data_IF_946011149088
#
_entry.id   IF_946011149088
#
_cell.length_a   1.000
_cell.length_b   1.000
_cell.length_c   1.000
_cell.angle_alpha   90.00
_cell.angle_beta   90.00
_cell.angle_gamma   90.00
#
_symmetry.space_group_name_H-M   'P 1'
#
loop_
_entity.id
_entity.type
_entity.pdbx_description
1 polymer ?
#
# COMPACT_ATOMS: atom_id res chain seq x y z
N UNK A 1 3.65 3.82 -6.96
CA UNK A 1 2.84 4.45 -5.59
C UNK A 1 3.39 5.84 -4.57
N UNK A 2 5.24 5.31 -4.74
CA UNK A 2 5.77 6.26 -4.04
C UNK A 2 6.60 7.26 -5.52
N UNK A 3 6.70 8.29 -5.06
CA UNK A 3 7.15 9.59 -5.53
C UNK A 3 8.79 9.86 -5.03
N UNK A 4 9.51 9.33 -5.90
CA UNK A 4 10.93 8.81 -5.77
C UNK A 4 11.80 10.46 -5.29
N UNK A 5 11.29 11.69 -5.61
CA UNK A 5 12.09 13.09 -5.54
C UNK A 5 10.86 13.60 -3.97
N UNK A 6 10.14 12.69 -3.60
CA UNK A 6 9.05 13.78 -2.73
C UNK A 6 9.58 13.47 -1.63
N UNK A 7 9.07 13.93 -0.10
CA UNK A 7 8.74 13.75 0.92
C UNK A 7 8.02 13.29 1.61
N UNK A 8 6.89 12.58 0.51
CA UNK A 8 5.37 12.35 0.74
C UNK A 8 5.88 10.51 0.54
N UNK A 9 5.16 9.57 1.92
CA UNK A 9 4.84 8.89 1.64
C UNK A 9 4.05 8.25 0.49
N UNK A 10 2.71 8.80 0.17
CA UNK A 10 2.20 8.66 -1.00
C UNK A 10 2.57 9.35 -1.95
N UNK A 11 1.93 9.13 -3.14
CA UNK A 11 1.89 10.42 -4.55
C UNK A 11 0.32 11.03 -4.28
N UNK A 12 0.65 11.99 -4.46
CA UNK A 12 -1.03 13.30 -4.12
C UNK A 12 -1.74 12.47 -5.22
N UNK A 13 -1.95 11.66 -5.87
CA UNK A 13 -2.65 10.80 -6.97
C UNK A 13 -3.61 9.67 -5.91
N UNK A 14 -2.70 9.31 -5.27
CA UNK A 14 -3.35 8.35 -4.26
C UNK A 14 -4.22 9.09 -3.00
N UNK A 15 -2.99 10.42 -2.61
CA UNK A 15 -3.78 11.12 -1.40
C UNK A 15 -4.64 11.43 -1.63
N UNK A 16 -5.27 11.73 -3.13
CA UNK A 16 -6.41 12.34 -3.52
C UNK A 16 -7.89 11.46 -3.65
N UNK A 17 -7.49 10.09 -3.48
CA UNK A 17 -8.33 9.30 -3.98
C UNK A 17 -8.62 8.77 -2.25
N UNK A 18 -7.67 8.79 -1.12
CA UNK A 18 -8.18 8.41 0.28
C UNK A 18 -8.72 9.23 0.75
N UNK A 19 -8.53 10.90 0.34
CA UNK A 19 -9.59 11.97 0.99
C UNK A 19 -10.97 11.72 0.11
N UNK A 20 -11.00 11.69 -1.53
CA UNK A 20 -12.61 11.73 -1.51
C UNK A 20 -13.03 10.45 -1.11
N UNK A 21 -12.35 9.55 -0.85
CA UNK A 21 -13.42 8.50 -0.33
C UNK A 21 -13.62 8.16 0.90
N UNK A 22 -12.90 8.96 1.81
CA UNK A 22 -13.23 9.02 3.35
C UNK A 22 -14.21 8.83 3.83
N UNK A 23 -15.74 9.92 3.62
CA UNK A 23 -16.58 9.91 3.36
C UNK A 23 -17.82 9.50 2.62
N UNK A 24 -17.91 7.98 2.72
CA UNK A 24 -19.42 7.08 2.00
C UNK A 24 -19.85 6.62 3.58
N UNK A 25 -21.46 7.28 3.11
CA UNK A 25 -22.07 6.41 4.07
C UNK A 25 -22.43 4.99 4.06
N UNK A 26 -22.56 4.93 2.90
CA UNK A 26 -22.68 3.16 2.62
C UNK A 26 -21.55 2.64 2.00
N UNK A 27 -20.30 2.50 2.50
CA UNK A 27 -19.13 1.91 2.26
C UNK A 27 -18.08 2.55 2.50
N UNK A 28 -17.82 1.44 3.91
CA UNK A 28 -16.36 1.35 5.06
C UNK A 28 -15.11 0.80 3.89
N UNK A 29 -14.49 1.75 3.83
CA UNK A 29 -13.27 1.92 3.57
C UNK A 29 -12.37 1.87 4.12
N UNK A 30 -11.04 1.03 3.93
CA UNK A 30 -10.15 0.57 4.91
C UNK A 30 -9.09 0.55 4.20
N UNK A 31 -7.81 1.82 4.61
CA UNK A 31 -6.88 1.82 3.26
C UNK A 31 -5.83 1.25 4.04
N UNK A 32 -5.09 0.39 3.56
CA UNK A 32 -4.00 -0.54 5.04
C UNK A 32 -2.17 -0.29 3.91
N UNK A 33 -1.30 -0.12 4.60
CA UNK A 33 0.11 -0.06 3.88
C UNK A 33 0.85 -0.77 4.86
N UNK A 34 1.86 -2.14 4.20
CA UNK A 34 2.43 -3.29 4.83
C UNK A 34 3.57 -2.33 5.13
N UNK A 35 3.88 -2.96 6.85
CA UNK A 35 5.15 -2.02 7.01
C UNK A 35 6.39 -2.03 6.68
N UNK A 36 6.33 -3.67 6.02
CA UNK A 36 7.71 -3.31 4.92
C UNK A 36 7.94 -2.34 4.09
N UNK A 37 6.80 -2.01 3.58
CA UNK A 37 6.85 -0.84 2.51
C UNK A 37 7.02 -0.06 2.89
N UNK A 38 6.61 0.92 3.94
CA UNK A 38 7.04 1.96 5.29
C UNK A 38 8.35 1.88 5.90
N UNK A 39 9.28 0.93 5.53
CA UNK A 39 10.66 0.77 6.57
C UNK A 39 11.11 0.73 4.82
N UNK A 40 10.75 0.59 3.70
CA UNK A 40 11.54 0.78 2.65
C UNK A 40 11.65 2.26 2.00
N UNK A 41 10.46 3.10 2.19
CA UNK A 41 10.25 4.25 2.23
C UNK A 41 10.74 5.63 2.88
N UNK A 42 10.86 4.97 3.87
CA UNK A 42 12.34 5.50 5.05
C UNK A 42 13.39 5.59 4.92
N UNK A 43 13.91 4.63 4.65
CA UNK A 43 15.37 3.80 4.39
C UNK A 43 15.98 4.88 2.42
N UNK A 44 14.62 4.83 1.54
CA UNK A 44 15.11 5.44 0.59
C UNK A 44 14.87 7.32 1.43
N UNK A 45 14.12 7.54 1.86
CA UNK A 45 14.05 8.78 2.02
C UNK A 45 15.47 8.99 3.33
N UNK A 46 15.62 9.03 4.37
CA UNK A 46 16.97 8.59 4.75
C UNK A 46 18.41 8.60 3.91
N UNK A 47 18.28 7.79 2.90
CA UNK A 47 19.53 7.12 2.14
C UNK A 47 19.76 8.72 0.96
N UNK A 48 18.95 9.18 0.58
CA UNK A 48 18.52 10.22 -0.11
C UNK A 48 18.67 11.86 0.46
N UNK A 49 18.60 11.85 1.89
CA UNK A 49 18.53 13.20 2.95
C UNK A 49 20.38 12.72 3.28
N UNK A 50 21.06 11.47 3.57
CA UNK A 50 22.24 11.97 3.50
C UNK A 50 22.85 11.94 2.87
N UNK A 51 22.68 11.85 1.44
CA UNK A 51 23.49 11.85 0.19
C UNK A 51 23.33 13.29 0.08
N UNK A 52 23.28 14.20 0.69
CA UNK A 52 22.94 15.38 0.47
C UNK A 52 23.17 17.05 1.75
N UNK A 53 23.85 15.60 2.52
CA UNK A 53 24.59 16.22 3.60
C UNK A 53 26.18 16.96 3.62
N UNK A 54 27.02 16.52 2.37
CA UNK A 54 27.93 17.36 1.49
C UNK A 54 27.36 18.84 1.04
N UNK A 55 26.47 19.00 0.75
CA UNK A 55 25.98 20.00 0.12
C UNK A 55 25.43 21.19 1.27
N UNK A 56 25.26 20.44 2.24
CA UNK A 56 24.46 21.34 3.34
C UNK A 56 25.74 21.73 4.10
N UNK A 57 26.84 21.03 4.05
CA UNK A 57 27.90 21.66 4.98
C UNK A 57 29.23 22.78 4.12
N UNK A 58 28.93 22.75 2.42
CA UNK A 58 29.51 23.45 1.97
C UNK A 58 28.59 24.92 2.02
N UNK A 59 27.51 24.66 2.14
CA UNK A 59 26.23 26.01 2.10
C UNK A 59 26.32 26.27 3.64
N UNK A 60 27.16 25.51 4.99
CA UNK A 60 27.49 26.18 5.96
C UNK A 60 28.56 26.84 5.83
N UNK A 61 29.60 26.80 5.17
CA UNK A 61 30.94 26.69 4.62
C UNK A 61 30.59 28.81 4.41
N UNK A 62 29.59 28.48 3.18
CA UNK A 62 29.72 29.55 2.63
C UNK A 62 28.84 30.93 3.43
N UNK A 63 28.22 30.68 4.31
CA UNK A 63 27.52 31.51 4.86
C UNK A 63 28.16 31.94 6.38
N UNK A 64 29.12 30.98 7.03
CA UNK A 64 29.74 30.82 8.10
C UNK A 64 28.93 30.71 9.45
N UNK A 65 27.97 30.05 8.87
CA UNK A 65 26.72 29.39 10.09
C UNK A 65 26.32 27.62 9.40
N UNK A 66 26.69 27.21 11.16
CA UNK A 66 26.42 25.81 10.83
C UNK A 66 24.52 25.51 11.31
N UNK A 67 24.20 24.64 10.21
CA UNK A 67 22.72 24.41 9.94
C UNK A 67 22.61 23.47 11.33
N UNK A 68 23.58 22.59 11.55
CA UNK A 68 23.33 21.22 12.70
C UNK A 68 22.62 20.67 11.94
N UNK A 69 22.56 20.18 11.14
CA UNK A 69 21.59 18.83 10.27
C UNK A 69 22.79 17.73 10.04
N UNK A 70 22.39 16.87 10.77
CA UNK A 70 23.16 15.40 10.69
C UNK A 70 21.98 14.56 10.33
N UNK A 71 22.70 13.12 10.42
CA UNK A 71 22.20 11.94 9.89
C UNK A 71 21.11 11.74 10.60
N UNK A 72 21.29 11.70 12.00
CA UNK A 72 20.03 11.54 12.92
C UNK A 72 18.93 12.41 13.51
N UNK A 73 19.22 13.60 12.92
CA UNK A 73 18.16 14.59 12.60
C UNK A 73 17.21 14.22 11.51
N UNK A 74 18.03 14.33 10.33
CA UNK A 74 17.38 13.25 9.10
C UNK A 74 16.60 12.30 9.05
N UNK A 75 17.07 10.76 9.78
CA UNK A 75 16.17 9.67 10.26
C UNK A 75 15.45 10.25 11.31
N UNK A 76 15.20 11.09 12.40
CA UNK A 76 14.16 11.44 12.80
C UNK A 76 13.03 12.45 12.12
N UNK A 77 13.40 13.27 11.71
CA UNK A 77 12.33 14.04 10.83
C UNK A 77 12.00 13.19 9.34
N UNK A 78 12.36 12.23 9.05
CA UNK A 78 11.34 11.24 7.86
C UNK A 78 10.49 10.41 8.78
N UNK A 79 11.03 10.09 9.61
CA UNK A 79 10.21 9.15 10.62
C UNK A 79 8.93 9.52 11.03
N UNK A 80 8.96 10.70 11.72
CA UNK A 80 8.18 11.91 12.09
C UNK A 80 7.48 11.84 10.97
N UNK A 81 7.84 12.60 9.69
CA UNK A 81 7.06 12.81 8.94
C UNK A 81 5.88 11.62 8.21
N UNK A 82 6.59 10.59 8.01
CA UNK A 82 5.93 9.28 7.49
C UNK A 82 4.82 9.05 8.38
N UNK A 83 4.89 9.37 9.86
CA UNK A 83 4.07 8.78 10.75
C UNK A 83 3.23 10.14 10.59
N UNK A 84 3.57 11.12 10.48
CA UNK A 84 2.51 12.15 10.73
C UNK A 84 1.21 11.93 9.45
N UNK A 85 2.13 11.68 8.07
CA UNK A 85 0.98 11.14 6.60
C UNK A 85 0.11 10.09 7.25
N UNK A 86 0.81 9.02 7.83
CA UNK A 86 -0.09 7.87 7.94
C UNK A 86 -1.27 8.06 8.95
N UNK A 87 -0.87 8.88 10.17
CA UNK A 87 -2.26 9.53 10.95
C UNK A 87 -2.76 10.08 9.90
N UNK A 88 -2.64 11.68 9.23
CA UNK A 88 -3.28 12.69 8.73
C UNK A 88 -4.39 11.45 7.25
N UNK A 89 -4.21 10.42 7.02
CA UNK A 89 -4.63 9.87 5.80
C UNK A 89 -5.28 8.82 6.30
N UNK A 90 -5.18 8.48 7.41
CA UNK A 90 -5.85 7.37 8.71
C UNK A 90 -5.92 5.74 8.20
N UNK A 91 -4.55 5.84 7.44
CA UNK A 91 -4.16 4.44 7.14
C UNK A 91 -3.64 3.68 8.07
N UNK A 92 -4.24 1.94 7.86
CA UNK A 92 -3.59 1.14 8.83
C UNK A 92 -2.48 0.43 8.46
N UNK A 93 -1.58 0.28 9.54
CA UNK A 93 -0.55 -0.62 9.25
C UNK A 93 -0.66 -2.06 9.59
N UNK A 94 -0.17 -2.61 8.72
CA UNK A 94 -0.41 -4.05 8.35
C UNK A 94 0.85 -4.92 8.63
N UNK A 95 1.45 -5.16 9.97
CA UNK A 95 2.21 -6.41 10.42
C UNK A 95 1.78 -8.03 10.00
N UNK A 96 3.53 -8.31 8.90
CA UNK A 96 3.45 -9.35 9.07
C UNK A 96 3.36 -10.15 9.92
N UNK A 97 2.77 -11.74 10.49
CA UNK A 97 2.96 -12.50 11.46
C UNK A 97 3.52 -13.43 10.91
N UNK A 98 5.00 -13.69 11.27
CA UNK A 98 5.80 -14.32 10.67
C UNK A 98 5.80 -15.50 11.08
N UNK A 99 5.28 -15.86 12.23
CA UNK A 99 4.62 -17.22 12.41
C UNK A 99 3.81 -18.14 11.74
N UNK A 100 3.10 -16.92 10.89
CA UNK A 100 2.22 -17.74 9.56
C UNK A 100 2.09 -17.74 8.08
N UNK A 101 4.09 -17.93 8.41
CA UNK A 101 4.35 -17.40 6.62
C UNK A 101 5.44 -18.93 6.54
N UNK A 102 4.78 -19.86 5.60
CA UNK A 102 5.70 -21.17 4.94
C UNK A 102 7.11 -20.03 4.12
N UNK A 103 7.66 -20.43 5.25
CA UNK A 103 9.40 -19.62 4.84
C UNK A 103 9.91 -20.62 4.06
N UNK A 104 9.67 -22.28 4.75
CA UNK A 104 10.22 -22.79 3.59
C UNK A 104 10.09 -22.87 1.91
N UNK A 105 8.84 -22.34 1.61
CA UNK A 105 8.12 -22.31 0.17
C UNK A 105 8.95 -20.69 -0.12
N UNK A 106 8.74 -20.06 0.78
CA UNK A 106 9.64 -18.73 0.35
C UNK A 106 11.22 -19.00 -0.20
N UNK A 107 11.58 -19.52 0.65
CA UNK A 107 13.22 -20.04 0.26
C UNK A 107 13.37 -20.85 -0.90
N UNK A 108 12.25 -21.89 -1.54
CA UNK A 108 12.49 -22.59 -2.79
C UNK A 108 11.75 -21.61 -3.83
N UNK A 109 10.98 -20.60 -3.54
CA UNK A 109 10.48 -20.36 -4.62
C UNK A 109 11.53 -19.21 -4.77
N UNK A 110 12.10 -18.63 -3.92
CA UNK A 110 13.68 -17.53 -4.34
C UNK A 110 14.72 -17.94 -4.86
N UNK A 111 14.87 -19.59 -4.46
CA UNK A 111 15.77 -20.09 -5.07
C UNK A 111 15.41 -20.63 -6.42
N UNK A 112 14.35 -20.69 -6.95
CA UNK A 112 13.73 -21.28 -8.27
C UNK A 112 13.21 -19.99 -9.04
N UNK A 113 13.40 -18.48 -8.66
CA UNK A 113 13.22 -17.60 -8.95
C UNK A 113 11.62 -17.25 -9.32
N UNK A 114 10.78 -18.26 -8.50
CA UNK A 114 9.50 -18.27 -9.09
C UNK A 114 9.08 -16.61 -8.55
N UNK A 115 8.14 -16.42 -9.26
CA UNK A 115 7.11 -14.97 -8.73
C UNK A 115 7.00 -15.04 -7.24
N UNK A 116 7.15 -13.62 -6.70
CA UNK A 116 7.49 -12.30 -7.11
C UNK A 116 8.94 -12.27 -7.22
N UNK A 117 9.85 -13.09 -7.09
CA UNK A 117 11.19 -13.03 -7.35
C UNK A 117 11.62 -12.62 -9.15
N UNK A 118 12.46 -11.83 -8.88
CA UNK A 118 12.47 -11.22 -10.63
C UNK A 118 13.37 -13.10 -11.16
N UNK A 119 13.17 -13.28 -12.03
CA UNK A 119 13.80 -14.15 -13.11
C UNK A 119 15.56 -13.96 -13.74
N UNK A 120 15.42 -12.50 -13.93
CA UNK A 120 16.94 -12.17 -13.76
C UNK A 120 18.31 -12.55 -13.02
N UNK A 121 19.33 -11.97 -13.35
CA UNK A 121 20.68 -12.22 -12.57
C UNK A 121 20.21 -11.58 -11.16
N UNK A 122 19.65 -10.57 -11.33
CA UNK A 122 19.74 -9.87 -9.60
C UNK A 122 18.61 -10.47 -8.63
N UNK A 123 19.18 -10.62 -7.92
CA UNK A 123 18.20 -11.10 -6.46
C UNK A 123 17.57 -9.56 -6.13
N UNK A 124 15.86 -10.03 -6.53
CA UNK A 124 14.90 -9.15 -6.05
C UNK A 124 13.72 -9.88 -5.74
N UNK A 125 12.90 -9.44 -4.75
CA UNK A 125 11.59 -9.96 -4.75
C UNK A 125 11.60 -10.23 -3.73
N UNK A 126 12.45 -10.16 -2.65
CA UNK A 126 12.13 -10.36 -0.92
C UNK A 126 11.28 -10.06 -0.38
N UNK A 127 11.23 -8.47 -0.63
CA UNK A 127 10.10 -7.39 -0.04
C UNK A 127 8.97 -7.83 -0.54
N UNK A 128 9.11 -7.85 -1.87
CA UNK A 128 7.32 -8.29 -2.50
C UNK A 128 6.70 -9.32 -2.01
N UNK A 129 7.75 -10.55 -1.52
CA UNK A 129 7.27 -11.62 -1.10
C UNK A 129 6.25 -11.59 0.40
N UNK A 130 7.41 -10.31 1.36
CA UNK A 130 6.43 -9.86 2.29
C UNK A 130 5.46 -9.51 2.34
N UNK A 131 5.30 -8.29 1.20
CA UNK A 131 3.78 -7.66 0.45
C UNK A 131 3.06 -9.00 0.25
N UNK A 132 3.02 -9.69 -0.06
CA UNK A 132 2.59 -10.74 -0.94
C UNK A 132 1.71 -11.43 0.50
N UNK A 133 2.79 -12.11 1.20
CA UNK A 133 2.20 -12.97 1.93
C UNK A 133 1.81 -11.85 4.11
N UNK A 134 2.02 -10.93 3.67
CA UNK A 134 0.96 -9.70 4.42
C UNK A 134 -0.55 -9.60 4.09
N UNK A 135 -0.16 -9.47 2.45
CA UNK A 135 -1.72 -9.34 2.10
C UNK A 135 -2.53 -10.75 2.13
N UNK A 136 -1.91 -11.49 2.05
CA UNK A 136 -2.73 -13.11 2.18
C UNK A 136 -3.11 -13.55 3.42
N UNK A 137 -2.24 -13.10 4.57
CA UNK A 137 -2.99 -13.04 5.77
C UNK A 137 -4.28 -12.07 6.00
N UNK A 138 -4.00 -10.97 5.39
CA UNK A 138 -5.04 -9.72 5.52
C UNK A 138 -6.13 -10.44 4.61
N UNK A 139 -6.40 -11.21 3.25
CA UNK A 139 -7.22 -11.44 2.83
C UNK A 139 -7.39 -13.35 3.59
N UNK A 140 -6.83 -14.02 4.47
CA UNK A 140 -7.57 -14.93 5.09
C UNK A 140 -8.29 -14.16 6.44
N UNK A 141 -8.10 -12.98 6.72
CA UNK A 141 -9.03 -12.66 7.91
C UNK A 141 -9.98 -12.21 7.70
N UNK A 142 -9.97 -11.72 6.15
CA UNK A 142 -11.30 -10.98 5.65
C UNK A 142 -12.37 -11.45 5.66
N UNK A 143 -14.04 -11.48 5.45
CA UNK A 143 -14.49 -12.20 5.27
C UNK A 143 -14.92 -12.70 3.42
N UNK A 144 -15.15 -13.52 3.32
CA UNK A 144 -14.90 -14.30 1.83
C UNK A 144 -15.87 -13.94 1.04
N UNK A 145 -17.43 -13.00 1.49
CA UNK A 145 -18.48 -12.90 0.60
C UNK A 145 -18.08 -11.46 -0.41
N UNK A 146 -18.01 -11.64 -1.49
CA UNK A 146 -17.66 -10.46 -2.13
C UNK A 146 -18.51 -9.07 -1.97
N UNK A 147 -19.60 -9.38 -1.48
CA UNK A 147 -21.29 -9.02 -1.36
C UNK A 147 -20.71 -7.64 0.26
N UNK A 148 -19.81 -8.81 0.97
CA UNK A 148 -19.62 -8.25 2.46
C UNK A 148 -18.68 -7.47 2.81
N UNK A 149 -17.21 -8.02 1.70
CA UNK A 149 -15.59 -7.69 1.61
C UNK A 149 -15.12 -7.78 0.60
N UNK A 150 -14.84 -6.70 -0.06
CA UNK A 150 -14.03 -6.70 -0.96
C UNK A 150 -12.92 -6.50 -0.56
N UNK A 151 -11.54 -7.50 -0.77
CA UNK A 151 -9.66 -7.23 -0.33
C UNK A 151 -8.90 -6.68 -1.81
N UNK A 152 -8.73 -5.73 -2.15
CA UNK A 152 -7.79 -4.94 -2.89
C UNK A 152 -6.58 -4.59 -3.01
N UNK A 153 -5.69 -5.04 -3.71
CA UNK A 153 -4.34 -4.70 -3.67
C UNK A 153 -4.33 -3.55 -5.12
N UNK A 154 -3.90 -2.37 -5.04
CA UNK A 154 -2.99 -1.92 -5.87
C UNK A 154 -1.69 -2.06 -5.98
N UNK A 155 -1.42 -2.07 -7.12
CA UNK A 155 0.68 -2.41 -7.82
C UNK A 155 0.48 -2.68 -8.87
N UNK A 156 1.38 -1.71 -9.64
CA UNK A 156 1.91 -1.35 -10.84
C UNK A 156 3.02 -2.45 -11.32
N UNK A 157 3.96 -3.38 -9.93
CA UNK A 157 4.38 -3.99 -10.25
C UNK A 157 3.99 -5.52 -10.93
N UNK A 158 4.19 -6.00 -12.24
CA UNK A 158 3.54 -7.25 -12.39
C UNK A 158 4.40 -8.62 -11.87
N UNK A 159 5.16 -9.05 -11.40
CA UNK A 159 5.83 -9.80 -10.86
C UNK A 159 4.47 -10.08 -9.66
N UNK A 160 4.62 -9.04 -8.46
CA UNK A 160 4.08 -9.30 -7.46
C UNK A 160 2.15 -9.29 -7.79
N UNK A 161 1.53 -8.60 -8.70
CA UNK A 161 0.97 -9.08 -9.04
C UNK A 161 -0.01 -10.31 -9.48
N UNK A 162 0.77 -10.58 -10.16
CA UNK A 162 0.77 -12.09 -11.17
C UNK A 162 0.70 -13.31 -9.85
N UNK A 163 1.87 -13.12 -8.82
CA UNK A 163 1.92 -13.89 -7.64
C UNK A 163 0.45 -14.08 -7.05
N UNK A 164 0.44 -12.60 -6.93
CA UNK A 164 -1.11 -12.79 -5.64
C UNK A 164 -2.47 -13.06 -6.89
N UNK A 165 -2.56 -12.83 -7.87
CA UNK A 165 -3.28 -13.75 -8.58
C UNK A 165 -3.43 -15.08 -8.62
N UNK A 166 -2.35 -15.74 -8.44
CA UNK A 166 -2.24 -17.03 -8.40
C UNK A 166 -2.44 -17.60 -7.38
N UNK A 167 -2.08 -16.92 -5.69
CA UNK A 167 -2.47 -17.15 -4.56
C UNK A 167 -3.69 -16.90 -3.77
N UNK A 168 -4.27 -16.37 -4.98
CA UNK A 168 -5.59 -15.78 -4.33
C UNK A 168 -6.72 -16.44 -5.85
N UNK A 169 -6.72 -17.01 -6.66
CA UNK A 169 -7.47 -17.55 -7.65
C UNK A 169 -9.10 -18.43 -7.01
N UNK A 170 -8.58 -18.94 -6.01
CA UNK A 170 -10.29 -19.10 -5.41
C UNK A 170 -10.85 -18.31 -4.87
N UNK A 171 -10.41 -16.80 -4.46
CA UNK A 171 -10.97 -16.34 -3.46
C UNK A 171 -11.96 -14.98 -4.99
N UNK A 172 -13.03 -14.85 -4.61
CA UNK A 172 -13.94 -14.39 -5.16
C UNK A 172 -14.08 -12.75 -5.26
N UNK A 173 -13.99 -12.44 -3.78
CA UNK A 173 -14.17 -11.26 -3.02
C UNK A 173 -12.74 -10.77 -3.41
N UNK A 174 -11.64 -11.25 -3.81
CA UNK A 174 -10.02 -10.63 -3.76
C UNK A 174 -10.17 -9.92 -5.39
N UNK A 175 -9.53 -8.56 -5.79
CA UNK A 175 -9.11 -8.02 -6.87
C UNK A 175 -7.57 -7.01 -6.88
N UNK A 176 -6.80 -7.86 -7.87
CA UNK A 176 -5.69 -6.97 -8.08
C UNK A 176 -5.78 -5.97 -9.02
N UNK A 177 -5.37 -4.76 -8.38
CA UNK A 177 -6.00 -3.58 -9.87
C UNK A 177 -4.02 -3.10 -10.02
N UNK A 178 -3.74 -2.69 -11.58
CA UNK A 178 -2.92 -2.26 -11.73
C UNK A 178 -2.70 -0.99 -11.84
N UNK A 179 -3.47 -0.04 -11.85
CA UNK A 179 -3.96 1.76 -12.32
C UNK A 179 -4.89 2.19 -10.84
N UNK A 180 -4.66 3.43 -11.13
CA UNK A 180 -5.04 4.07 -9.62
C UNK A 180 -7.26 4.44 -9.93
N UNK A 181 -7.34 4.42 -11.69
CA UNK A 181 -8.27 4.78 -12.55
C UNK A 181 -9.18 2.83 -12.17
N UNK A 182 -8.13 2.42 -12.44
CA UNK A 182 -9.21 0.80 -12.35
C UNK A 182 -9.94 0.66 -10.44
N UNK A 183 -8.92 1.20 -9.30
CA UNK A 183 -9.62 1.63 -8.12
C UNK A 183 -10.57 2.97 -8.16
N UNK A 184 -10.41 3.62 -9.00
CA UNK A 184 -11.46 4.94 -8.91
C UNK A 184 -12.98 3.96 -9.42
N UNK A 185 -12.50 3.47 -10.91
CA UNK A 185 -14.51 2.90 -11.23
C UNK A 185 -14.55 1.76 -10.43
N UNK A 186 -13.60 0.79 -9.73
CA UNK A 186 -14.08 -0.27 -8.67
C UNK A 186 -14.72 0.60 -8.01
N UNK A 187 -14.49 1.83 -6.75
CA UNK A 187 -15.17 2.56 -5.68
C UNK A 187 -16.64 2.76 -6.52
N UNK A 188 -16.50 3.58 -7.80
CA UNK A 188 -17.68 4.18 -8.29
C UNK A 188 -18.63 3.11 -8.48
N UNK A 189 -18.64 1.80 -9.18
CA UNK A 189 -19.42 0.78 -9.86
C UNK A 189 -19.95 -0.05 -7.90
N UNK A 190 -19.01 0.17 -6.40
CA UNK A 190 -19.75 -0.16 -5.91
C UNK A 190 -20.74 0.36 -5.12
N UNK A 191 -20.30 1.50 -5.30
CA UNK A 191 -21.75 2.92 -4.83
C UNK A 191 -23.00 2.59 -5.62
N UNK A 192 -22.72 2.57 -6.71
CA UNK A 192 -23.94 2.72 -7.52
C UNK A 192 -24.69 1.52 -7.85
N UNK A 193 -23.84 0.30 -7.10
CA UNK A 193 -24.75 -0.83 -6.79
C UNK A 193 -25.30 -0.83 -5.55
N UNK A 194 -24.81 -0.21 -4.52
CA UNK A 194 -25.86 -0.03 -3.34
C UNK A 194 -26.66 0.82 -3.61
N UNK A 195 -26.58 1.77 -4.53
CA UNK A 195 -28.00 3.04 -4.78
C UNK A 195 -29.11 1.91 -5.45
N UNK A 196 -28.89 1.16 -6.70
CA UNK A 196 -29.78 0.43 -7.15
C UNK A 196 -30.29 -0.63 -6.06
N UNK A 197 -29.56 -1.27 -4.97
CA UNK A 197 -30.34 -2.05 -3.95
C UNK A 197 -31.26 -1.17 -3.44
N UNK A 198 -30.88 -0.15 -2.99
CA UNK A 198 -31.30 0.62 -1.91
C UNK A 198 -32.55 0.78 -2.88
N UNK A 199 -32.57 1.33 -3.90
CA UNK A 199 -33.93 1.70 -4.69
C UNK A 199 -34.64 0.51 -4.79
N UNK A 200 -34.53 -0.70 -4.95
CA UNK A 200 -35.27 -1.83 -5.26
C UNK A 200 -35.98 -2.52 -3.95
N UNK A 201 -35.31 -2.15 -2.65
CA UNK A 201 -35.80 -2.33 -1.52
C UNK A 201 -36.83 -1.47 -1.19
N UNK A 202 -36.76 -0.08 -1.42
CA UNK A 202 -37.71 0.80 -1.24
C UNK A 202 -39.16 0.57 -2.50
N UNK A 203 -38.87 0.19 -3.46
CA UNK A 203 -39.51 -0.19 -4.50
C UNK A 203 -40.55 -1.20 -4.27
N UNK A 204 -39.92 -2.36 -3.67
CA UNK A 204 -40.50 -3.26 -2.81
C UNK A 204 -41.51 -3.23 -1.47
N UNK A 205 -40.96 -2.38 -0.74
CA UNK A 205 -41.61 -2.28 0.09
C UNK A 205 -42.92 -1.07 -0.24
N UNK A 206 -42.91 -0.32 -0.87
CA UNK A 206 -43.82 0.24 -1.59
C UNK A 206 -45.01 -0.41 -2.02
N UNK A 207 -44.73 -1.32 -2.85
CA UNK A 207 -45.81 -2.18 -3.88
C UNK A 207 -46.33 -2.92 -2.64
N UNK A 208 -45.67 -3.47 -1.49
CA UNK A 208 -46.28 -4.34 -0.52
C UNK A 208 -47.31 -3.29 0.64
N UNK A 209 -47.88 -1.82 0.52
CA UNK A 209 -48.84 -1.04 0.94
C UNK A 209 -49.59 -0.88 -0.17
#
# INVERSE_FOLDING_TARGET
IFNGSSSELLKEEVELIIKENSEHNDLDIHWYLPQVVIFERQYQMIRKGVELLPSIEKLERLLGHKLAIGEDIIETRVKETINSQISKLSLKTIVLDASNVDWQKLILNSASRKPPFDPGEKEKGFRDSIVLETFLQLVNSSPTTPRICRVVLVSNDKLLSDATKERTMDRTNVRILSALEDLKSLINTLVAEIDEEFVKKIQEVAISF
#
